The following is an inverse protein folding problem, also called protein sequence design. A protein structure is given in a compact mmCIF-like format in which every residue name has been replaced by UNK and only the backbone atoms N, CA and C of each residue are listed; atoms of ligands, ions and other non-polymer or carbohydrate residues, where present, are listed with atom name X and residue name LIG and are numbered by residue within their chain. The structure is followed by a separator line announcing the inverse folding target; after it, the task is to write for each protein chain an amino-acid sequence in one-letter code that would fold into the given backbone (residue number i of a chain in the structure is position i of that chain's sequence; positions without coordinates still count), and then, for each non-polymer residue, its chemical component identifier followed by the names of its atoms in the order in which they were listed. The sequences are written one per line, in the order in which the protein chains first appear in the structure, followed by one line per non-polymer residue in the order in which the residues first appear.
data_IF_913876593719
#
_entry.id   IF_913876593719
#
_cell.length_a   1.000
_cell.length_b   1.000
_cell.length_c   1.000
_cell.angle_alpha   90.00
_cell.angle_beta   90.00
_cell.angle_gamma   90.00
#
_symmetry.space_group_name_H-M   'P 1'
#
loop_
_entity.id
_entity.type
_entity.pdbx_description
1 polymer ?
#
# COMPACT_ATOMS: atom_id res chain seq x y z
N UNK A 1 23.05 -42.78 -16.80
CA UNK A 1 21.66 -42.00 -16.47
C UNK A 1 22.20 -41.42 -15.19
N UNK A 2 21.51 -40.35 -15.57
CA UNK A 2 21.42 -38.90 -14.54
C UNK A 2 20.19 -37.65 -14.92
N UNK A 3 19.03 -38.57 -13.84
CA UNK A 3 17.89 -37.88 -14.15
C UNK A 3 17.73 -36.60 -13.53
N UNK A 4 17.55 -35.71 -14.28
CA UNK A 4 17.44 -34.11 -13.67
C UNK A 4 16.17 -34.44 -13.09
N UNK A 5 16.64 -33.58 -11.60
CA UNK A 5 15.48 -33.47 -10.52
C UNK A 5 14.53 -32.17 -11.33
N UNK A 6 13.83 -32.26 -12.07
CA UNK A 6 12.87 -31.55 -12.44
C UNK A 6 11.69 -31.88 -11.90
N UNK A 7 11.04 -30.65 -11.62
CA UNK A 7 9.94 -30.07 -11.45
C UNK A 7 9.21 -29.91 -10.20
N UNK A 8 9.67 -28.85 -9.29
CA UNK A 8 9.09 -28.76 -8.20
C UNK A 8 8.60 -27.61 -7.67
N UNK A 9 9.35 -26.31 -8.27
CA UNK A 9 9.09 -24.98 -8.08
C UNK A 9 8.13 -24.00 -8.79
N UNK A 10 7.78 -25.13 -9.58
CA UNK A 10 6.29 -24.54 -10.27
C UNK A 10 5.38 -24.77 -9.54
N UNK A 11 5.00 -25.79 -9.34
CA UNK A 11 3.96 -26.25 -8.39
C UNK A 11 4.05 -25.70 -6.79
N UNK A 12 4.73 -25.79 -6.28
CA UNK A 12 5.00 -24.74 -5.33
C UNK A 12 4.07 -22.81 -5.14
N UNK A 13 5.26 -21.94 -6.34
CA UNK A 13 4.76 -21.28 -6.66
C UNK A 13 3.32 -20.77 -7.37
N UNK A 14 2.75 -21.35 -8.10
CA UNK A 14 1.34 -21.78 -8.39
C UNK A 14 0.66 -21.66 -7.75
N UNK A 15 0.19 -22.79 -6.50
CA UNK A 15 -0.07 -22.57 -5.47
C UNK A 15 0.02 -21.54 -4.69
N UNK A 16 0.84 -20.60 -4.23
CA UNK A 16 0.86 -19.41 -3.42
C UNK A 16 0.09 -18.15 -4.23
N UNK A 17 0.54 -18.20 -5.66
CA UNK A 17 -0.06 -17.48 -6.24
C UNK A 17 -1.38 -17.19 -6.53
N UNK A 18 -1.90 -18.79 -6.99
CA UNK A 18 -3.25 -19.12 -6.66
C UNK A 18 -4.13 -18.40 -5.22
N UNK A 19 -3.54 -19.11 -4.20
CA UNK A 19 -4.21 -18.63 -3.09
C UNK A 19 -4.22 -17.23 -2.87
N UNK A 20 -2.99 -16.38 -3.11
CA UNK A 20 -3.43 -14.66 -3.23
C UNK A 20 -4.09 -14.89 -4.01
N UNK A 21 -4.38 -14.97 -5.64
CA UNK A 21 -5.42 -14.58 -6.33
C UNK A 21 -6.82 -14.65 -6.04
N UNK A 22 -7.15 -15.86 -5.06
CA UNK A 22 -8.44 -16.32 -4.44
C UNK A 22 -8.68 -15.03 -3.25
N UNK A 23 -7.64 -14.92 -2.68
CA UNK A 23 -7.89 -13.95 -1.64
C UNK A 23 -8.32 -12.49 -2.09
N UNK A 24 -7.23 -12.05 -2.85
CA UNK A 24 -7.41 -10.68 -3.90
C UNK A 24 -9.36 -10.73 -4.32
N UNK A 25 -9.79 -11.68 -5.21
CA UNK A 25 -10.95 -11.52 -5.32
C UNK A 25 -12.02 -11.59 -4.13
N UNK A 26 -11.78 -12.03 -3.63
CA UNK A 26 -13.00 -11.54 -2.13
C UNK A 26 -12.32 -10.03 -1.13
N UNK A 27 -11.09 -9.74 -1.04
CA UNK A 27 -10.85 -8.81 -0.64
C UNK A 27 -10.57 -7.75 -1.39
N UNK A 28 -11.14 -7.58 -2.66
CA UNK A 28 -10.59 -6.39 -3.84
C UNK A 28 -11.84 -5.79 -3.87
N UNK A 29 -11.53 -4.18 -3.46
CA UNK A 29 -12.16 -2.75 -3.79
C UNK A 29 -11.93 -2.36 -4.96
N UNK A 30 -12.83 -2.03 -5.53
CA UNK A 30 -12.81 -1.08 -7.12
C UNK A 30 -14.02 0.18 -6.67
N UNK A 31 -13.27 0.96 -7.30
CA UNK A 31 -13.87 2.20 -7.32
C UNK A 31 -13.39 2.84 -8.66
N UNK A 32 -14.58 3.89 -9.13
CA UNK A 32 -14.88 4.52 -10.19
C UNK A 32 -15.42 5.43 -10.27
N UNK A 33 -14.79 6.62 -10.48
CA UNK A 33 -14.98 7.84 -10.54
C UNK A 33 -15.17 8.60 -12.04
N UNK A 34 -16.23 9.86 -12.29
CA UNK A 34 -16.33 10.03 -13.67
C UNK A 34 -16.59 11.50 -13.24
N UNK A 35 -15.89 12.09 -13.12
CA UNK A 35 -16.15 14.05 -13.55
C UNK A 35 -15.63 14.40 -14.63
N UNK A 36 -17.49 15.15 -15.24
CA UNK A 36 -17.52 16.21 -16.77
C UNK A 36 -16.63 17.16 -16.80
N UNK A 37 -16.10 17.46 -17.50
CA UNK A 37 -15.46 18.90 -18.33
C UNK A 37 -16.37 20.01 -18.38
N UNK A 38 -15.60 20.89 -18.45
CA UNK A 38 -16.09 22.18 -18.55
C UNK A 38 -15.41 22.97 -19.80
N UNK A 39 -16.25 24.40 -19.68
CA UNK A 39 -15.44 25.25 -20.98
C UNK A 39 -13.59 25.34 -21.10
N UNK A 40 -13.14 24.65 -19.18
CA UNK A 40 -11.68 25.08 -19.06
C UNK A 40 -10.90 23.27 -18.49
N UNK A 41 -11.86 22.71 -18.29
CA UNK A 41 -11.45 21.65 -17.99
C UNK A 41 -11.82 20.54 -18.58
N UNK A 42 -10.93 19.58 -19.26
CA UNK A 42 -11.16 18.09 -19.82
C UNK A 42 -11.82 16.98 -18.60
N UNK A 43 -12.85 16.24 -19.25
CA UNK A 43 -13.25 15.35 -18.56
C UNK A 43 -12.32 14.91 -17.98
N UNK A 44 -12.13 14.27 -16.75
CA UNK A 44 -11.69 12.91 -15.72
C UNK A 44 -12.19 11.53 -16.00
N UNK A 45 -11.43 10.30 -15.86
CA UNK A 45 -11.95 9.12 -15.01
C UNK A 45 -11.08 8.37 -14.14
N UNK A 46 -11.57 8.15 -12.75
CA UNK A 46 -10.90 7.57 -11.91
C UNK A 46 -11.24 6.33 -11.80
N UNK A 47 -10.22 5.46 -11.84
CA UNK A 47 -9.97 4.06 -10.83
C UNK A 47 -9.09 4.01 -10.01
N UNK A 48 -10.36 3.35 -9.06
CA UNK A 48 -9.14 3.08 -7.67
C UNK A 48 -8.99 1.67 -7.60
N UNK A 49 -8.27 0.86 -7.05
CA UNK A 49 -8.35 -0.91 -6.23
C UNK A 49 -7.97 -0.60 -5.40
N UNK A 50 -7.87 -1.52 -4.57
CA UNK A 50 -7.51 -1.63 -3.12
C UNK A 50 -7.60 -3.36 -2.83
N UNK A 51 -6.77 -3.73 -2.41
CA UNK A 51 -6.78 -4.88 -1.35
C UNK A 51 -5.69 -5.34 -0.41
N UNK A 52 -6.15 -6.09 0.61
CA UNK A 52 -5.92 -6.72 1.31
C UNK A 52 -5.45 -8.32 1.50
N UNK A 53 -4.62 -8.68 2.07
CA UNK A 53 -3.89 -9.86 1.51
C UNK A 53 -3.16 -10.72 3.02
N UNK A 54 -3.33 -11.66 3.18
CA UNK A 54 -2.38 -12.19 4.53
C UNK A 54 -3.46 -12.11 5.53
N UNK A 55 -4.46 -12.42 5.82
CA UNK A 55 -5.18 -12.02 6.86
C UNK A 55 -5.05 -9.67 7.38
N UNK A 56 -5.24 -9.88 6.60
CA UNK A 56 -4.94 -7.72 6.71
C UNK A 56 -3.74 -7.74 6.78
N UNK A 57 -2.59 -8.03 6.82
CA UNK A 57 -1.47 -7.88 7.11
C UNK A 57 -0.75 -7.17 5.83
N UNK A 58 -0.94 -7.61 4.74
CA UNK A 58 -0.92 -6.99 3.25
C UNK A 58 -1.69 -5.81 2.98
N UNK A 59 -1.31 -4.36 2.85
CA UNK A 59 -2.91 -3.85 2.16
C UNK A 59 -2.01 -3.23 1.05
N UNK A 60 -2.70 -3.21 -0.32
CA UNK A 60 -2.23 -2.93 -1.42
C UNK A 60 -3.28 -1.47 -2.06
N UNK A 61 -2.63 -0.25 -2.31
CA UNK A 61 -4.00 1.02 -3.04
C UNK A 61 -3.29 1.03 -4.26
N UNK A 62 -3.78 1.29 -5.20
CA UNK A 62 -3.99 2.42 -6.46
C UNK A 62 -4.57 2.72 -7.04
N UNK A 63 -4.38 3.72 -7.57
CA UNK A 63 -5.13 4.96 -8.70
C UNK A 63 -4.28 5.45 -9.41
N UNK A 64 -5.40 5.32 -10.44
CA UNK A 64 -5.32 5.35 -12.05
C UNK A 64 -6.13 6.95 -12.20
N UNK A 65 -5.95 7.73 -12.78
CA UNK A 65 -6.61 9.15 -13.05
C UNK A 65 -6.11 9.52 -14.43
N UNK A 66 -7.28 9.46 -15.28
CA UNK A 66 -6.99 10.00 -16.96
C UNK A 66 -7.90 10.76 -17.47
N UNK A 67 -7.11 12.18 -17.90
CA UNK A 67 -7.92 13.26 -18.56
C UNK A 67 -7.47 14.29 -17.04
N UNK A 68 -8.32 15.39 -17.07
CA UNK A 68 -8.41 16.73 -16.00
C UNK A 68 -7.47 17.59 -16.21
N UNK A 69 -5.76 17.37 -16.62
CA UNK A 69 -5.03 18.31 -16.75
C UNK A 69 -4.34 18.63 -17.89
N UNK A 70 -4.66 20.16 -18.56
CA UNK A 70 -4.46 20.86 -19.42
C UNK A 70 -3.39 21.02 -19.52
N UNK A 71 -2.23 19.75 -20.30
CA UNK A 71 -0.90 19.77 -21.01
C UNK A 71 -1.26 20.17 -22.55
N UNK A 72 -1.16 20.86 -22.74
CA UNK A 72 -1.15 21.45 -24.71
C UNK A 72 -0.71 20.85 -25.31
N UNK A 73 0.00 19.50 -25.31
CA UNK A 73 0.07 18.63 -26.14
C UNK A 73 -0.56 17.44 -25.90
N UNK A 74 -1.31 16.58 -26.99
CA UNK A 74 -2.34 15.76 -27.54
C UNK A 74 -2.15 14.52 -26.96
N UNK A 75 -1.51 14.14 -25.51
CA UNK A 75 -1.09 13.29 -25.53
C UNK A 75 -2.07 12.80 -23.91
N UNK A 76 -2.99 11.83 -24.10
CA UNK A 76 -3.76 11.21 -22.94
C UNK A 76 -2.59 11.21 -21.25
N UNK A 77 -2.60 12.14 -20.50
CA UNK A 77 -1.86 12.06 -19.34
C UNK A 77 -2.43 10.70 -18.64
N UNK A 78 -1.81 9.68 -18.55
CA UNK A 78 -2.23 8.64 -17.31
C UNK A 78 -0.83 9.37 -16.16
N UNK A 79 -1.87 9.68 -15.00
CA UNK A 79 -1.79 10.25 -13.41
C UNK A 79 -2.01 8.62 -12.87
N UNK A 80 -1.00 8.43 -11.69
CA UNK A 80 -1.21 7.12 -11.38
C UNK A 80 -0.45 7.26 -9.53
N UNK A 81 -0.96 6.62 -8.67
CA UNK A 81 -0.15 6.04 -7.26
C UNK A 81 -0.17 4.84 -6.55
N UNK A 82 0.39 4.42 -6.28
CA UNK A 82 0.59 3.17 -5.79
C UNK A 82 1.28 2.92 -4.34
N UNK A 83 0.85 2.24 -3.20
CA UNK A 83 1.11 1.99 -1.66
C UNK A 83 0.78 0.45 -1.50
N UNK A 84 1.92 0.32 -0.83
CA UNK A 84 1.89 -1.23 -0.35
C UNK A 84 2.54 -0.80 1.25
N UNK A 85 1.42 -1.70 1.78
CA UNK A 85 1.64 -1.78 3.35
C UNK A 85 1.59 -3.24 3.94
N UNK A 86 2.76 -3.26 5.03
CA UNK A 86 2.85 -4.37 5.29
C UNK A 86 3.51 -4.59 7.14
N UNK A 87 2.34 -5.38 8.06
CA UNK A 87 2.33 -4.93 9.02
C UNK A 87 3.21 -6.33 9.34
N UNK A 88 4.15 -5.67 10.56
CA UNK A 88 5.77 -6.22 10.69
C UNK A 88 5.37 -6.88 11.88
N UNK A 89 4.39 -6.60 13.32
CA UNK A 89 4.02 -7.50 14.15
C UNK A 89 2.38 -7.69 14.39
N UNK A 90 2.35 -8.84 15.22
CA UNK A 90 0.46 -9.35 15.33
C UNK A 90 -0.36 -8.08 15.56
N UNK A 91 0.45 -6.50 16.23
CA UNK A 91 -0.51 -5.80 16.65
C UNK A 91 -0.95 -5.22 15.50
N UNK A 92 0.04 -5.40 14.66
CA UNK A 92 0.02 -4.38 13.51
C UNK A 92 0.45 -3.01 13.77
N UNK A 93 0.91 -3.02 14.66
CA UNK A 93 1.91 -1.08 15.49
C UNK A 93 3.05 -1.28 14.64
N UNK A 94 3.99 -1.94 14.31
CA UNK A 94 4.81 -1.74 13.56
C UNK A 94 4.56 -1.89 11.69
N UNK A 95 4.76 -0.72 10.75
CA UNK A 95 4.57 -1.52 9.92
C UNK A 95 5.73 -0.78 8.90
N UNK A 96 6.23 -1.63 7.82
CA UNK A 96 6.93 -0.90 6.21
C UNK A 96 5.73 -0.37 5.22
N UNK A 97 6.24 0.75 4.46
CA UNK A 97 5.30 1.27 3.95
C UNK A 97 5.97 1.31 2.22
N UNK A 98 5.82 1.01 1.49
CA UNK A 98 6.74 1.53 0.25
C UNK A 98 5.31 2.24 -0.71
N UNK A 99 5.57 3.25 -1.60
CA UNK A 99 4.82 3.90 -2.66
C UNK A 99 5.32 4.37 -3.58
N UNK A 100 4.56 4.74 -4.78
CA UNK A 100 4.90 5.75 -5.70
C UNK A 100 3.76 6.85 -6.09
N UNK A 101 4.01 7.57 -5.77
CA UNK A 101 3.05 8.88 -5.63
C UNK A 101 3.70 9.57 -7.00
N UNK A 102 2.42 9.68 -8.12
CA UNK A 102 2.52 10.77 -9.10
C UNK A 102 2.37 12.58 -8.87
N UNK A 103 3.42 13.28 -8.48
CA UNK A 103 3.09 14.62 -8.61
C UNK A 103 2.38 15.56 -9.42
N UNK A 104 1.97 16.65 -9.25
CA UNK A 104 1.09 17.80 -9.74
C UNK A 104 2.19 18.50 -10.70
N UNK A 105 2.31 18.45 -11.69
CA UNK A 105 2.62 19.51 -12.78
C UNK A 105 3.32 20.62 -12.76
N UNK A 106 1.79 21.27 -12.25
CA UNK A 106 1.64 22.76 -11.36
C UNK A 106 2.37 23.14 -10.43
N UNK A 107 3.25 22.18 -9.78
CA UNK A 107 4.27 22.24 -8.83
C UNK A 107 5.66 21.73 -9.31
N UNK A 108 5.73 20.76 -9.92
CA UNK A 108 6.52 20.25 -10.37
C UNK A 108 6.90 19.23 -11.80
N UNK A 109 7.55 20.81 -12.24
CA UNK A 109 7.87 19.86 -13.43
C UNK A 109 8.78 19.02 -14.14
N UNK A 110 9.72 18.54 -13.25
CA UNK A 110 10.88 17.85 -13.25
C UNK A 110 10.49 16.34 -12.61
N UNK A 111 9.60 16.17 -11.45
CA UNK A 111 9.58 15.12 -10.87
C UNK A 111 7.94 14.43 -10.58
N UNK A 112 7.62 13.67 -12.12
CA UNK A 112 6.11 13.66 -12.31
C UNK A 112 6.38 12.54 -10.85
N UNK A 113 7.11 11.96 -10.52
CA UNK A 113 6.86 11.11 -9.38
C UNK A 113 7.43 11.13 -7.99
N UNK A 114 7.17 10.91 -6.82
CA UNK A 114 7.41 10.69 -5.36
C UNK A 114 7.59 9.09 -5.13
N UNK A 115 8.73 8.87 -4.60
CA UNK A 115 8.81 7.11 -4.29
C UNK A 115 9.80 7.21 -3.14
N UNK A 116 9.40 6.06 -2.65
CA UNK A 116 9.93 6.24 -1.05
C UNK A 116 9.88 4.74 -0.25
N UNK A 117 10.18 4.30 0.42
CA UNK A 117 10.31 3.10 1.54
C UNK A 117 10.50 3.68 3.13
N UNK A 118 9.51 3.18 3.96
CA UNK A 118 9.60 3.82 5.24
C UNK A 118 8.88 3.13 5.89
N UNK A 119 9.88 3.16 7.44
CA UNK A 119 9.42 2.10 8.31
C UNK A 119 8.38 3.18 9.67
N UNK A 120 7.28 2.55 10.09
CA UNK A 120 6.99 3.33 10.96
C UNK A 120 5.79 2.75 11.87
N UNK A 121 6.07 3.43 13.35
CA UNK A 121 5.37 2.80 14.21
C UNK A 121 3.76 3.69 15.22
N UNK A 122 3.31 2.65 15.16
CA UNK A 122 1.52 4.15 15.57
C UNK A 122 1.17 2.84 16.76
N UNK A 123 0.81 3.60 17.50
CA UNK A 123 0.14 3.06 19.28
C UNK A 123 -1.00 4.49 19.45
N UNK A 124 -1.93 3.53 19.70
CA UNK A 124 -3.14 4.21 20.09
C UNK A 124 -2.77 4.16 21.86
N UNK A 125 -3.34 5.80 22.32
CA UNK A 125 -2.86 6.14 24.17
C UNK A 125 -3.98 6.84 24.14
N UNK A 126 -5.18 6.95 25.51
CA UNK A 126 -6.28 8.14 26.21
C UNK A 126 -4.95 8.56 27.00
N UNK A 127 -3.68 8.78 27.17
CA UNK A 127 -3.26 10.09 28.10
C UNK A 127 -1.80 10.02 28.03
N UNK A 128 -1.41 11.26 27.90
CA UNK A 128 0.34 11.14 27.82
C UNK A 128 0.92 10.39 29.00
N UNK A 129 0.41 10.16 30.58
CA UNK A 129 0.66 9.77 31.63
C UNK A 129 1.19 8.22 31.10
N UNK A 130 -0.02 7.68 30.60
CA UNK A 130 -0.37 6.14 30.37
C UNK A 130 0.97 5.83 29.40
N UNK A 131 0.71 6.17 28.13
CA UNK A 131 1.88 6.25 27.08
C UNK A 131 3.36 5.83 27.95
N UNK A 132 3.77 7.34 28.87
CA UNK A 132 5.05 7.61 29.37
C UNK A 132 5.27 5.99 30.19
N UNK A 133 4.30 5.93 31.28
CA UNK A 133 4.35 4.07 32.40
C UNK A 133 4.36 3.37 31.42
N UNK A 134 3.85 3.08 30.21
CA UNK A 134 3.85 1.51 29.71
C UNK A 134 5.39 1.23 28.84
N UNK A 135 5.68 2.66 28.58
CA UNK A 135 6.94 2.35 27.97
C UNK A 135 8.38 2.56 29.31
N UNK A 136 8.38 3.15 30.31
CA UNK A 136 9.33 2.93 31.66
C UNK A 136 9.33 1.38 32.19
N UNK A 137 7.87 0.88 32.68
CA UNK A 137 7.44 -0.52 32.75
C UNK A 137 8.22 -1.71 32.21
N UNK A 138 8.07 -1.37 30.69
CA UNK A 138 8.64 -1.81 29.71
C UNK A 138 10.21 -2.06 29.59
N UNK A 139 10.99 -0.91 29.79
CA UNK A 139 12.07 -0.24 30.13
C UNK A 139 12.80 -1.06 31.73
N UNK A 140 11.96 -0.72 32.28
CA UNK A 140 12.98 -0.53 34.05
C UNK A 140 11.68 -1.72 34.50
N UNK A 141 10.96 -2.10 34.08
CA UNK A 141 10.16 -2.91 35.19
C UNK A 141 10.77 -4.22 35.09
N UNK A 142 11.13 -4.58 36.16
CA UNK A 142 11.66 -6.29 36.58
C UNK A 142 10.60 -7.41 36.57
N UNK A 143 11.22 -8.23 35.42
CA UNK A 143 10.55 -8.95 35.56
C UNK A 143 10.30 -9.42 37.44
N UNK A 144 9.17 -9.87 37.84
CA UNK A 144 9.22 -10.85 38.90
C UNK A 144 8.82 -12.49 38.15
N UNK A 145 9.95 -13.37 38.91
CA UNK A 145 10.06 -14.20 38.34
C UNK A 145 8.61 -15.11 39.09
N UNK A 146 7.41 -15.29 38.53
CA UNK A 146 6.46 -16.17 39.05
C UNK A 146 7.01 -17.04 39.55
N UNK A 147 7.46 -17.70 40.73
CA UNK A 147 7.88 -19.19 41.16
C UNK A 147 6.29 -19.96 41.01
#
# INVERSE_FOLDING_TARGET
GAESVGVTTSELLSNQLSRWLSQISNDLDIGFTYRPGDEINRDQVELALSTQLLDDRVAINGNVDVGGYQSQTSTSNIVGDFNVEVKLNESGKLRVKAFNRANDKLIYEQAPYTQGIGLFYREEFDSFGQLMGRYWDKLFGKKEEDE
#
